data_IF_163589535219
#
_entry.id   IF_163589535219
#
_cell.length_a   1.000
_cell.length_b   1.000
_cell.length_c   1.000
_cell.angle_alpha   90.00
_cell.angle_beta   90.00
_cell.angle_gamma   90.00
#
_symmetry.space_group_name_H-M   'P 1'
#
loop_
_entity.id
_entity.type
_entity.pdbx_description
1 polymer ?
#
# COMPACT_ATOMS: atom_id res chain seq x y z
N UNK A 1 -1.14 -1.48 -30.13
CA UNK A 1 -2.43 -1.13 -30.26
C UNK A 1 -2.76 -0.07 -29.65
N UNK A 2 -2.38 -0.38 -27.86
CA UNK A 2 -2.08 0.53 -27.13
C UNK A 2 -0.96 1.89 -26.83
N UNK A 3 -0.26 1.53 -27.22
CA UNK A 3 0.98 2.48 -27.87
C UNK A 3 0.71 3.45 -28.64
N UNK A 4 -0.64 3.51 -29.36
CA UNK A 4 -0.89 4.79 -30.10
C UNK A 4 -2.10 5.57 -29.99
N UNK A 5 -2.66 5.22 -28.40
CA UNK A 5 -3.29 6.24 -27.78
C UNK A 5 -2.56 6.88 -27.02
N UNK A 6 -1.41 6.26 -26.18
CA UNK A 6 -0.53 6.88 -25.75
C UNK A 6 -0.03 8.42 -26.25
N UNK A 7 0.85 8.00 -26.99
CA UNK A 7 1.57 9.20 -27.97
C UNK A 7 0.75 10.05 -28.35
N UNK A 8 -0.88 10.14 -28.28
CA UNK A 8 -1.49 11.66 -28.19
C UNK A 8 -1.43 12.26 -26.75
N UNK A 9 -1.03 12.41 -25.95
CA UNK A 9 -0.47 13.47 -24.43
C UNK A 9 -1.97 12.93 -23.44
N UNK A 10 -2.18 11.61 -23.49
CA UNK A 10 -3.01 10.85 -22.03
C UNK A 10 -2.44 11.00 -20.94
N UNK A 11 -2.93 11.83 -20.41
CA UNK A 11 -3.07 12.67 -18.65
C UNK A 11 -3.42 10.97 -18.00
N UNK A 12 -4.34 10.24 -18.18
CA UNK A 12 -5.02 9.36 -17.77
C UNK A 12 -5.21 8.09 -18.30
N UNK A 13 -4.56 6.98 -17.79
CA UNK A 13 -4.72 5.86 -18.45
C UNK A 13 -5.21 4.50 -17.50
N UNK A 14 -6.20 3.61 -17.32
CA UNK A 14 -6.92 2.81 -16.60
C UNK A 14 -6.73 1.21 -17.68
N UNK A 15 -5.78 0.23 -17.24
CA UNK A 15 -6.30 -1.21 -17.63
C UNK A 15 -6.23 -1.91 -16.66
N UNK A 16 -8.11 -1.93 -16.87
CA UNK A 16 -8.94 -2.92 -16.06
C UNK A 16 -9.56 -4.06 -17.12
N UNK A 17 -8.12 -5.22 -16.63
CA UNK A 17 -8.05 -6.67 -17.21
C UNK A 17 -9.09 -7.00 -15.93
N UNK A 18 -10.24 -8.13 -16.65
CA UNK A 18 -10.57 -9.00 -16.07
C UNK A 18 -10.21 -10.14 -15.42
N UNK A 19 -9.51 -10.50 -14.75
CA UNK A 19 -9.43 -12.25 -14.49
C UNK A 19 -11.13 -12.51 -14.09
N UNK A 20 -11.55 -13.62 -15.03
CA UNK A 20 -12.56 -14.60 -15.20
C UNK A 20 -12.06 -15.69 -14.28
N UNK A 21 -12.67 -15.69 -13.08
CA UNK A 21 -13.09 -16.89 -12.25
C UNK A 21 -14.06 -16.72 -11.41
N UNK A 22 -15.30 -17.41 -11.13
CA UNK A 22 -16.33 -17.51 -10.28
C UNK A 22 -15.93 -18.68 -9.33
N UNK A 23 -14.45 -19.09 -9.12
CA UNK A 23 -13.80 -19.95 -8.09
C UNK A 23 -13.04 -19.38 -7.35
N UNK A 24 -13.31 -19.53 -6.01
CA UNK A 24 -12.90 -18.66 -5.31
C UNK A 24 -12.24 -19.90 -4.41
N UNK A 25 -11.46 -20.83 -4.78
CA UNK A 25 -11.02 -22.05 -3.87
C UNK A 25 -9.27 -21.57 -5.28
N UNK A 26 -9.49 -20.87 -6.59
CA UNK A 26 -8.03 -20.92 -7.28
C UNK A 26 -7.40 -19.99 -7.43
N UNK A 27 -6.66 -19.31 -6.27
CA UNK A 27 -5.49 -18.04 -6.66
C UNK A 27 -5.01 -18.35 -7.25
N UNK A 28 -4.55 -19.70 -7.52
CA UNK A 28 -2.62 -20.40 -8.22
C UNK A 28 -2.93 -20.49 -9.23
N UNK A 29 -3.19 -19.46 -9.87
CA UNK A 29 -3.43 -18.93 -11.37
C UNK A 29 -1.90 -18.80 -11.86
N UNK A 30 -1.50 -19.78 -12.72
CA UNK A 30 0.35 -19.70 -13.24
C UNK A 30 -0.28 -18.46 -13.74
N UNK A 31 1.30 -17.57 -13.88
CA UNK A 31 1.42 -16.16 -13.96
C UNK A 31 1.70 -16.16 -15.58
N UNK A 32 1.14 -16.66 -16.39
CA UNK A 32 1.17 -17.19 -17.41
C UNK A 32 -0.40 -16.52 -18.12
N UNK A 33 -1.12 -16.22 -17.60
CA UNK A 33 -2.26 -16.40 -17.70
C UNK A 33 -2.92 -14.55 -17.76
N UNK A 34 -1.94 -13.89 -16.68
CA UNK A 34 -2.13 -12.10 -16.15
C UNK A 34 -1.60 -11.42 -17.19
N UNK A 35 -1.93 -10.28 -18.04
CA UNK A 35 -1.27 -9.59 -18.68
C UNK A 35 -0.12 -9.01 -18.78
N UNK A 36 1.02 -9.11 -19.33
CA UNK A 36 2.11 -9.02 -19.02
C UNK A 36 2.67 -7.32 -19.13
N UNK A 37 2.30 -6.53 -18.26
CA UNK A 37 2.63 -4.87 -18.53
C UNK A 37 4.19 -4.31 -18.59
N UNK A 38 4.27 -3.86 -19.38
CA UNK A 38 5.46 -3.38 -19.55
C UNK A 38 5.77 -1.61 -19.11
N UNK A 39 6.35 -1.28 -18.56
CA UNK A 39 6.53 0.32 -18.51
C UNK A 39 7.43 0.60 -19.30
N UNK A 40 8.01 0.21 -20.35
CA UNK A 40 8.19 0.92 -21.51
C UNK A 40 7.42 0.85 -22.13
N UNK A 41 6.01 0.51 -22.67
CA UNK A 41 4.64 1.44 -23.15
C UNK A 41 4.82 2.52 -22.93
N UNK A 42 4.91 3.11 -22.11
CA UNK A 42 4.24 4.28 -22.01
C UNK A 42 5.65 5.21 -21.88
N UNK A 43 7.01 4.62 -21.90
CA UNK A 43 8.23 5.21 -21.95
C UNK A 43 8.65 7.00 -22.46
N UNK A 44 7.77 7.29 -23.77
CA UNK A 44 7.59 8.44 -24.40
C UNK A 44 6.56 9.60 -23.83
N UNK A 45 5.82 9.46 -22.12
CA UNK A 45 5.02 9.76 -22.41
C UNK A 45 4.82 11.09 -21.06
N UNK A 46 5.19 12.23 -21.33
CA UNK A 46 5.31 13.22 -20.33
C UNK A 46 3.80 13.85 -19.90
N UNK A 47 3.03 13.58 -20.68
CA UNK A 47 1.59 13.70 -20.12
C UNK A 47 1.07 13.09 -19.29
N UNK A 48 1.30 11.75 -18.40
CA UNK A 48 0.69 10.95 -18.20
C UNK A 48 0.61 11.24 -16.43
N UNK A 49 -0.49 11.72 -16.05
CA UNK A 49 -0.47 12.06 -14.60
C UNK A 49 -1.49 10.85 -13.22
N UNK A 50 -2.52 9.77 -14.35
CA UNK A 50 -2.97 8.70 -13.50
C UNK A 50 -2.73 7.79 -14.32
N UNK A 51 -2.17 7.12 -13.47
CA UNK A 51 -2.14 4.96 -13.72
C UNK A 51 -3.41 4.49 -12.42
N UNK A 52 -3.74 3.85 -13.65
CA UNK A 52 -4.36 2.49 -12.40
C UNK A 52 -4.53 1.04 -13.77
N UNK A 53 -3.94 0.03 -12.63
CA UNK A 53 -3.25 -1.30 -13.08
C UNK A 53 -4.24 -2.17 -12.24
N UNK A 54 -4.81 -2.48 -13.18
CA UNK A 54 -5.95 -4.00 -12.00
C UNK A 54 -5.51 -5.42 -13.07
N UNK A 55 -5.30 -6.34 -12.23
CA UNK A 55 -4.79 -7.72 -12.84
C UNK A 55 -3.89 -7.74 -13.64
N UNK A 56 -2.47 -7.43 -13.72
CA UNK A 56 -1.42 -6.67 -14.37
C UNK A 56 -0.27 -7.77 -13.83
N UNK A 57 0.67 -8.12 -14.54
CA UNK A 57 1.81 -8.84 -13.84
C UNK A 57 3.17 -7.52 -14.92
N UNK A 58 3.60 -6.83 -13.73
CA UNK A 58 4.62 -5.73 -13.28
C UNK A 58 5.67 -6.65 -14.43
N UNK A 59 6.32 -6.41 -15.14
CA UNK A 59 7.88 -6.75 -15.87
C UNK A 59 8.35 -4.92 -15.98
N UNK A 60 8.77 -4.93 -14.84
CA UNK A 60 9.81 -3.82 -14.48
C UNK A 60 11.01 -4.21 -14.93
N UNK A 61 11.41 -3.20 -15.96
CA UNK A 61 12.68 -2.86 -16.68
C UNK A 61 13.87 -2.45 -15.91
N UNK A 62 15.01 -3.47 -15.34
CA UNK A 62 16.09 -2.75 -14.31
C UNK A 62 16.43 -0.96 -14.78
N UNK A 63 16.35 -0.22 -16.16
CA UNK A 63 16.28 0.87 -16.56
C UNK A 63 15.06 1.53 -16.63
N UNK A 64 14.12 1.03 -15.68
CA UNK A 64 13.07 2.22 -15.59
C UNK A 64 13.21 3.65 -15.34
N UNK A 65 13.26 4.45 -16.33
CA UNK A 65 13.13 5.79 -16.20
C UNK A 65 12.58 7.05 -15.67
N UNK A 66 11.04 5.97 -15.05
CA UNK A 66 9.64 7.06 -14.57
C UNK A 66 9.19 7.54 -15.40
N UNK A 67 8.23 8.09 -14.52
CA UNK A 67 7.12 8.54 -15.25
C UNK A 67 6.98 9.90 -14.32
N UNK A 68 7.57 10.79 -15.17
CA UNK A 68 7.80 12.01 -14.61
C UNK A 68 6.67 12.93 -14.05
N UNK A 69 5.53 12.92 -14.80
CA UNK A 69 4.40 13.49 -14.11
C UNK A 69 3.52 12.78 -13.62
N UNK A 70 3.59 12.02 -13.40
CA UNK A 70 2.71 10.47 -12.69
C UNK A 70 2.42 10.86 -11.04
N UNK A 71 0.88 11.75 -10.44
CA UNK A 71 0.83 11.41 -9.64
C UNK A 71 -0.19 10.95 -8.72
N UNK A 72 -0.65 9.91 -9.31
CA UNK A 72 -1.59 8.57 -8.83
C UNK A 72 -1.24 7.47 -9.68
N UNK A 73 -1.10 6.08 -8.46
CA UNK A 73 -1.01 5.44 -9.14
C UNK A 73 -1.32 3.98 -8.40
N UNK A 74 -2.38 3.79 -8.96
CA UNK A 74 -3.61 2.42 -8.44
C UNK A 74 -3.09 1.09 -9.03
N UNK A 75 -2.53 0.33 -7.66
CA UNK A 75 -2.28 -0.84 -8.35
C UNK A 75 -3.09 -2.15 -7.56
N UNK A 76 -3.88 -2.80 -8.13
CA UNK A 76 -5.03 -4.04 -8.20
C UNK A 76 -4.57 -5.40 -8.52
N UNK A 77 -4.64 -6.11 -7.58
CA UNK A 77 -4.29 -7.57 -7.87
C UNK A 77 -3.05 -7.79 -8.79
N UNK A 78 -1.59 -6.98 -8.17
CA UNK A 78 -0.49 -7.14 -8.51
C UNK A 78 0.12 -8.43 -8.40
N UNK A 79 0.75 -9.68 -8.44
CA UNK A 79 1.46 -10.65 -8.24
C UNK A 79 2.95 -10.03 -7.97
N UNK A 80 3.48 -10.98 -7.34
CA UNK A 80 4.83 -10.36 -7.01
C UNK A 80 5.18 -8.90 -6.64
N UNK A 81 4.72 -8.10 -5.68
CA UNK A 81 5.16 -6.98 -5.23
C UNK A 81 6.59 -7.32 -4.59
N UNK A 82 7.56 -6.39 -4.71
CA UNK A 82 8.82 -6.05 -4.28
C UNK A 82 9.33 -5.36 -3.99
N UNK A 83 10.40 -5.31 -2.86
CA UNK A 83 10.82 -3.96 -2.51
C UNK A 83 11.76 -3.28 -3.94
N UNK A 84 12.44 -4.38 -4.61
CA UNK A 84 13.41 -3.37 -5.77
C UNK A 84 12.39 -2.46 -6.93
N UNK A 85 10.66 -3.43 -7.42
CA UNK A 85 9.57 -2.73 -8.05
C UNK A 85 8.98 -1.42 -7.01
N UNK A 86 8.93 -1.29 -5.78
CA UNK A 86 8.86 0.09 -5.08
C UNK A 86 9.84 0.93 -4.72
N UNK A 87 11.00 0.82 -4.75
CA UNK A 87 12.04 1.28 -4.91
C UNK A 87 12.29 1.70 -6.68
N UNK A 88 11.85 1.13 -7.54
CA UNK A 88 12.22 1.67 -8.39
C UNK A 88 10.87 2.41 -9.36
N UNK A 89 9.82 2.44 -8.39
CA UNK A 89 8.52 3.14 -8.49
C UNK A 89 9.39 4.63 -8.36
N UNK A 90 9.59 4.97 -6.50
CA UNK A 90 9.00 5.86 -5.82
C UNK A 90 10.87 7.01 -6.27
N UNK A 91 11.67 6.09 -6.99
CA UNK A 91 12.95 6.61 -7.00
C UNK A 91 12.53 7.69 -8.50
N UNK A 92 12.05 6.84 -8.77
CA UNK A 92 12.04 7.17 -10.74
C UNK A 92 10.64 8.29 -10.94
N UNK A 93 9.15 8.16 -10.01
CA UNK A 93 8.16 8.88 -10.07
C UNK A 93 7.98 10.19 -9.39
N UNK A 94 8.87 11.04 -9.47
CA UNK A 94 9.58 11.75 -8.39
C UNK A 94 8.23 13.00 -7.51
N UNK A 95 7.01 12.85 -8.89
CA UNK A 95 5.75 14.01 -8.55
C UNK A 95 4.56 12.69 -7.95
N UNK A 96 4.92 11.73 -7.48
CA UNK A 96 3.84 10.69 -7.50
C UNK A 96 4.04 10.95 -5.39
N UNK A 97 2.32 11.35 -5.68
CA UNK A 97 1.28 12.02 -4.75
C UNK A 97 0.21 10.84 -3.90
N UNK A 98 -0.56 9.84 -4.50
CA UNK A 98 -1.46 9.17 -4.30
C UNK A 98 -0.17 7.57 -5.03
N UNK A 99 -0.33 7.01 -3.82
CA UNK A 99 -0.22 5.65 -4.29
C UNK A 99 -1.08 4.65 -3.66
N UNK A 100 -1.26 3.59 -4.19
CA UNK A 100 -2.51 2.24 -3.56
C UNK A 100 -1.87 0.76 -4.31
N UNK A 101 -1.68 0.54 -3.26
CA UNK A 101 -1.98 -1.07 -3.27
C UNK A 101 -3.13 -2.03 -3.44
N UNK A 102 -4.02 -2.32 -3.59
CA UNK A 102 -4.97 -3.46 -3.34
C UNK A 102 -4.80 -4.41 -4.12
N UNK A 103 -5.63 -5.63 -3.23
CA UNK A 103 -5.23 -7.41 -3.67
C UNK A 103 -3.83 -7.43 -3.93
N UNK A 104 -2.55 -7.05 -3.00
CA UNK A 104 -1.39 -7.21 -3.97
C UNK A 104 -0.72 -8.11 -3.02
N UNK A 105 0.10 -8.90 -4.24
CA UNK A 105 0.99 -10.37 -3.19
C UNK A 105 1.91 -9.93 -2.74
N UNK A 106 2.52 -9.73 -1.39
CA UNK A 106 3.33 -8.89 -0.63
C UNK A 106 4.78 -10.22 -0.24
N UNK A 107 5.69 -9.91 -1.67
CA UNK A 107 6.45 -11.41 -1.59
C UNK A 107 8.22 -10.92 -0.76
N UNK A 108 8.38 -9.62 -0.30
CA UNK A 108 9.23 -9.23 0.83
C UNK A 108 8.72 -8.27 1.43
N UNK A 109 9.40 -8.14 2.46
CA UNK A 109 8.84 -6.79 3.53
C UNK A 109 9.56 -5.50 2.64
N UNK A 110 8.59 -4.31 2.85
CA UNK A 110 7.99 -3.27 2.20
C UNK A 110 9.02 -2.39 2.97
N UNK A 111 9.88 -1.23 2.30
CA UNK A 111 10.55 -0.13 2.58
C UNK A 111 9.90 1.01 1.54
N UNK A 112 9.24 2.02 1.80
CA UNK A 112 8.25 2.59 1.39
C UNK A 112 8.90 4.40 1.39
N UNK A 113 10.20 4.71 0.92
CA UNK A 113 10.53 6.45 0.82
C UNK A 113 10.41 6.75 -0.32
N UNK A 114 9.46 8.29 0.14
CA UNK A 114 9.15 8.98 -0.67
C UNK A 114 9.22 10.49 -0.27
N UNK A 115 9.40 11.49 -0.21
CA UNK A 115 9.75 13.21 0.26
C UNK A 115 8.05 13.50 -0.71
N UNK A 116 7.56 12.87 -1.46
CA UNK A 116 6.11 13.76 -2.53
C UNK A 116 5.31 12.98 -2.08
N UNK A 117 4.97 11.58 -1.37
CA UNK A 117 3.53 10.90 -1.23
C UNK A 117 2.82 11.68 0.07
N UNK A 118 2.25 11.86 -0.49
CA UNK A 118 1.12 12.40 0.23
C UNK A 118 -0.32 11.66 0.85
N UNK A 119 -0.47 10.96 0.14
CA UNK A 119 -1.65 9.56 0.41
C UNK A 119 -1.34 8.30 -0.02
N UNK A 120 -1.36 7.45 0.90
CA UNK A 120 -0.87 5.89 1.18
C UNK A 120 -1.95 5.13 1.21
N UNK A 121 -2.33 4.02 0.59
CA UNK A 121 -3.25 3.33 0.37
C UNK A 121 -2.80 1.89 0.77
N UNK A 122 -2.53 0.99 1.64
CA UNK A 122 -2.14 -0.56 1.44
C UNK A 122 -3.66 -1.28 1.95
N UNK A 123 -4.24 -2.06 1.12
CA UNK A 123 -5.53 -2.31 0.88
C UNK A 123 -5.10 -3.64 0.64
N UNK A 124 -6.01 -4.78 1.53
CA UNK A 124 -6.01 -6.33 1.33
C UNK A 124 -4.95 -7.05 0.42
N UNK A 125 -3.88 -6.60 1.05
CA UNK A 125 -2.32 -6.49 0.83
C UNK A 125 -1.50 -8.03 1.56
N UNK A 126 -1.55 -9.02 1.02
CA UNK A 126 -0.65 -10.08 1.95
C UNK A 126 -0.23 -11.00 0.92
N UNK A 127 0.77 -11.62 1.41
CA UNK A 127 0.87 -13.50 0.86
C UNK A 127 0.32 -14.35 1.38
N UNK A 128 -0.15 -15.26 0.15
CA UNK A 128 -1.15 -16.01 -0.08
C UNK A 128 -0.68 -17.70 0.97
N UNK A 129 0.67 -17.88 1.12
CA UNK A 129 1.10 -18.33 2.42
C UNK A 129 0.72 -17.95 3.94
N UNK A 130 0.46 -16.59 4.22
CA UNK A 130 0.19 -15.77 5.01
C UNK A 130 0.86 -15.30 5.87
N UNK A 131 2.12 -15.11 4.87
CA UNK A 131 2.84 -14.66 5.63
C UNK A 131 3.00 -13.06 5.73
N UNK A 132 3.03 -12.57 7.74
CA UNK A 132 3.55 -11.31 7.84
C UNK A 132 4.91 -10.61 7.24
N UNK A 133 4.69 -9.66 6.76
CA UNK A 133 5.95 -8.34 6.16
C UNK A 133 5.73 -7.18 7.27
N UNK A 134 6.68 -7.02 7.14
CA UNK A 134 7.48 -5.61 7.74
C UNK A 134 6.86 -4.70 6.76
N UNK A 135 6.43 -3.30 6.88
CA UNK A 135 6.04 -2.33 6.28
C UNK A 135 6.95 -1.11 6.88
N UNK A 136 8.18 -0.74 6.40
CA UNK A 136 8.31 0.55 7.04
C UNK A 136 8.08 1.82 6.19
N UNK A 137 7.77 2.70 6.29
CA UNK A 137 7.17 4.06 5.87
C UNK A 137 7.89 5.22 6.18
N UNK A 138 8.46 6.01 5.11
CA UNK A 138 9.63 7.11 5.75
C UNK A 138 8.96 7.68 4.65
N UNK A 139 8.39 8.99 4.65
CA UNK A 139 7.71 9.77 4.05
C UNK A 139 7.26 11.06 4.84
N UNK A 140 7.86 12.04 4.17
CA UNK A 140 7.99 13.49 5.47
C UNK A 140 6.69 14.55 4.88
N UNK A 141 5.99 14.30 3.95
CA UNK A 141 5.05 14.82 3.33
C UNK A 141 4.00 13.87 2.97
N UNK A 142 4.29 12.63 4.18
CA UNK A 142 2.99 11.71 3.94
C UNK A 142 1.38 12.54 5.15
N UNK A 143 0.50 12.75 4.69
CA UNK A 143 -0.60 13.53 5.40
C UNK A 143 -1.86 12.39 5.62
N UNK A 144 -2.05 11.23 5.18
CA UNK A 144 -3.05 9.97 5.11
C UNK A 144 -1.91 8.71 4.96
N UNK A 145 -2.87 7.66 5.84
CA UNK A 145 -2.47 6.18 5.35
C UNK A 145 -4.03 5.65 5.30
N UNK A 146 -4.27 5.19 4.85
CA UNK A 146 -5.26 3.52 5.10
C UNK A 146 -4.33 2.21 5.00
N UNK A 147 -4.44 1.70 5.88
CA UNK A 147 -3.88 0.36 6.29
C UNK A 147 -5.33 -0.66 6.05
N UNK A 148 -5.86 -1.43 5.26
CA UNK A 148 -6.68 -3.02 5.35
C UNK A 148 -5.90 -3.80 4.93
N UNK A 149 -6.39 -5.43 5.93
CA UNK A 149 -5.64 -6.22 5.72
C UNK A 149 -6.52 -7.37 6.48
N UNK A 150 -7.01 -8.34 5.25
CA UNK A 150 -8.53 -9.14 6.12
C UNK A 150 -7.85 -10.34 5.70
N UNK A 151 -7.54 -11.20 7.18
CA UNK A 151 -6.89 -12.32 7.16
C UNK A 151 -8.04 -13.35 7.47
N UNK A 152 -8.20 -14.54 6.80
CA UNK A 152 -9.03 -15.48 7.33
C UNK A 152 -8.35 -16.11 8.55
N UNK A 153 -6.90 -16.11 8.76
CA UNK A 153 -6.05 -16.81 9.64
C UNK A 153 -5.47 -15.54 11.00
N UNK A 154 -5.88 -16.02 11.60
CA UNK A 154 -5.67 -15.04 13.17
C UNK A 154 -4.65 -14.67 13.81
N UNK A 155 -3.52 -15.16 12.74
CA UNK A 155 -2.48 -15.01 13.58
C UNK A 155 -1.14 -13.78 12.67
N UNK A 156 -1.82 -13.20 11.59
CA UNK A 156 -0.95 -12.78 10.65
C UNK A 156 -1.36 -11.13 10.22
N UNK A 157 -0.67 -10.61 10.88
CA UNK A 157 -0.09 -8.88 10.86
C UNK A 157 0.91 -8.56 10.65
N UNK A 158 0.69 -7.10 9.70
CA UNK A 158 1.63 -6.86 9.37
C UNK A 158 2.26 -5.74 10.26
N UNK A 159 3.22 -5.72 10.21
CA UNK A 159 4.16 -4.80 11.14
C UNK A 159 4.65 -3.22 10.53
N UNK A 160 3.99 -2.18 11.09
CA UNK A 160 4.33 -0.88 10.25
C UNK A 160 5.18 -0.36 11.20
N UNK A 161 6.07 0.35 10.84
CA UNK A 161 6.78 1.32 11.15
C UNK A 161 6.90 2.58 10.29
N UNK A 162 5.94 4.05 11.22
CA UNK A 162 5.41 4.81 10.37
C UNK A 162 6.27 6.44 11.06
N UNK A 163 7.02 6.59 9.81
CA UNK A 163 8.14 7.88 10.23
C UNK A 163 7.57 9.05 8.76
N UNK A 164 6.68 9.79 9.51
CA UNK A 164 5.59 10.55 8.49
C UNK A 164 5.17 11.98 9.76
N UNK A 165 6.13 12.92 9.65
CA UNK A 165 6.02 13.94 10.46
C UNK A 165 4.62 14.79 10.18
N UNK A 166 4.06 15.11 9.28
CA UNK A 166 2.37 15.73 9.27
C UNK A 166 1.28 15.11 8.84
N UNK A 167 1.54 13.36 9.48
CA UNK A 167 0.23 12.66 9.14
C UNK A 167 -0.46 13.23 10.12
N UNK A 168 -1.60 13.31 9.17
CA UNK A 168 -3.16 13.93 9.87
C UNK A 168 -4.03 13.22 10.10
N UNK A 169 -4.30 12.04 9.53
CA UNK A 169 -5.29 10.92 9.40
C UNK A 169 -4.95 9.31 9.47
N UNK A 170 -4.94 8.57 9.89
CA UNK A 170 -4.87 7.37 9.91
C UNK A 170 -5.90 6.28 10.15
N UNK A 171 -5.62 5.51 8.81
CA UNK A 171 -7.12 4.18 9.22
C UNK A 171 -6.65 2.84 8.98
N UNK A 172 -6.64 2.58 9.89
CA UNK A 172 -6.42 0.74 10.39
C UNK A 172 -7.61 0.34 10.51
N UNK A 173 -7.78 -0.81 9.38
CA UNK A 173 -8.80 -1.86 9.38
C UNK A 173 -8.12 -3.28 9.08
N UNK A 174 -8.30 -4.15 10.14
CA UNK A 174 -8.13 -5.65 10.42
C UNK A 174 -8.93 -6.14 11.54
N UNK A 175 -9.00 -8.01 11.45
CA UNK A 175 -9.59 -8.17 13.03
C UNK A 175 -9.10 -7.72 14.06
N UNK A 176 -7.51 -8.00 13.91
CA UNK A 176 -5.89 -7.77 15.23
C UNK A 176 -5.52 -6.26 14.73
N UNK A 177 -5.12 -6.17 16.02
CA UNK A 177 -4.33 -4.58 16.20
C UNK A 177 -2.76 -5.32 16.56
N UNK A 178 -2.67 -6.62 17.47
CA UNK A 178 -1.94 -6.75 18.31
C UNK A 178 -1.62 -8.68 18.23
N UNK A 179 -0.44 -9.10 18.22
CA UNK A 179 -0.53 -10.27 18.39
C UNK A 179 0.74 -10.75 19.30
N UNK A 180 0.45 -12.10 19.80
CA UNK A 180 1.05 -12.89 21.13
C UNK A 180 2.14 -13.47 20.39
N UNK A 181 3.63 -12.96 20.14
CA UNK A 181 4.23 -13.93 19.82
C UNK A 181 5.52 -14.34 20.86
N UNK A 182 6.31 -15.55 21.04
CA UNK A 182 7.41 -15.54 21.84
C UNK A 182 6.90 -15.34 23.19
N UNK A 183 6.16 -15.35 24.03
CA UNK A 183 5.36 -14.52 25.35
C UNK A 183 5.21 -13.44 25.39
N UNK A 184 5.06 -12.74 24.04
CA UNK A 184 5.08 -10.87 23.82
C UNK A 184 4.14 -10.62 23.28
N UNK A 185 3.18 -9.19 23.92
CA UNK A 185 2.06 -8.68 22.57
C UNK A 185 3.01 -8.04 21.89
N UNK A 186 3.13 -7.76 20.93
CA UNK A 186 3.60 -6.97 19.55
C UNK A 186 2.40 -6.60 18.85
N UNK A 187 2.56 -4.99 18.78
CA UNK A 187 1.29 -4.24 18.28
C UNK A 187 1.98 -3.75 16.69
N UNK A 188 0.64 -3.92 15.96
CA UNK A 188 0.69 -3.82 14.05
C UNK A 188 1.66 -2.68 13.94
N UNK A 189 1.64 -1.78 15.18
CA UNK A 189 2.58 -0.28 14.88
C UNK A 189 2.81 0.43 15.90
N UNK A 190 3.73 1.29 15.95
CA UNK A 190 3.82 1.97 17.30
C UNK A 190 3.40 3.28 17.03
N UNK A 191 2.66 3.78 17.91
CA UNK A 191 2.19 4.84 18.00
C UNK A 191 2.42 6.25 17.74
N UNK A 192 3.86 6.11 18.46
CA UNK A 192 5.20 6.81 17.93
C UNK A 192 4.85 7.83 16.97
N UNK A 193 4.55 7.12 16.17
CA UNK A 193 4.66 7.55 14.44
C UNK A 193 3.37 8.09 14.43
N UNK A 194 2.22 8.08 15.21
CA UNK A 194 1.24 8.82 14.91
C UNK A 194 1.10 10.11 15.99
N UNK A 195 1.79 10.74 16.50
CA UNK A 195 1.41 12.15 17.65
C UNK A 195 0.81 13.49 16.74
N UNK A 196 1.10 13.31 15.53
CA UNK A 196 0.01 15.02 14.86
C UNK A 196 -0.92 14.16 14.36
N UNK A 197 -1.47 13.33 14.30
CA UNK A 197 -3.02 13.02 14.01
C UNK A 197 -3.92 13.29 14.53
N UNK A 198 -4.95 13.81 13.53
CA UNK A 198 -6.34 14.76 14.08
C UNK A 198 -7.36 13.89 13.86
N UNK A 199 -7.32 12.43 12.74
CA UNK A 199 -8.89 11.84 12.37
C UNK A 199 -8.01 10.28 12.65
N UNK A 200 -8.32 9.28 13.66
CA UNK A 200 -8.46 7.83 13.78
C UNK A 200 -9.38 6.80 12.97
N UNK A 201 -9.30 5.85 12.14
CA UNK A 201 -10.25 5.27 12.05
C UNK A 201 -9.70 3.65 12.16
N UNK A 202 -10.56 3.29 13.29
CA UNK A 202 -10.27 1.69 13.77
C UNK A 202 -11.52 0.86 13.10
N UNK A 203 -10.98 -0.02 12.19
CA UNK A 203 -12.61 -0.71 12.07
C UNK A 203 -11.87 -2.61 11.70
N UNK A 204 -13.44 -2.84 12.44
CA UNK A 204 -13.11 -4.86 12.20
C UNK A 204 -12.52 -5.37 13.51
N UNK A 205 -11.94 -4.67 14.17
CA UNK A 205 -10.82 -4.70 15.24
C UNK A 205 -11.91 -5.70 16.43
N UNK A 206 -11.62 -7.17 16.77
CA UNK A 206 -12.62 -7.70 17.22
C UNK A 206 -11.62 -7.98 18.58
N UNK A 207 -10.99 -7.52 19.39
CA UNK A 207 -9.57 -8.14 20.35
C UNK A 207 -8.91 -6.83 20.69
N UNK A 208 -8.79 -6.50 21.78
CA UNK A 208 -7.74 -5.55 22.21
C UNK A 208 -7.55 -4.18 22.49
N UNK A 209 -8.89 -3.61 22.05
CA UNK A 209 -9.13 -2.08 22.00
C UNK A 209 -8.92 -1.57 22.74
N UNK A 210 -9.93 -1.99 24.21
CA UNK A 210 -10.08 -1.10 25.25
C UNK A 210 -9.19 -1.23 26.36
N UNK A 211 -8.31 -2.34 26.13
CA UNK A 211 -7.55 -2.28 27.89
C UNK A 211 -6.04 -2.02 27.53
N UNK A 212 -5.92 -2.50 26.09
CA UNK A 212 -4.14 -2.15 25.78
C UNK A 212 -4.28 -0.99 25.00
N UNK A 213 -4.86 -1.04 23.25
CA UNK A 213 -4.77 0.17 22.48
C UNK A 213 -5.23 1.80 23.13
N UNK A 214 -6.62 1.63 23.29
CA UNK A 214 -7.13 3.18 23.54
C UNK A 214 -6.20 3.71 24.66
N UNK A 215 -5.89 3.35 25.74
CA UNK A 215 -5.11 4.10 26.28
C UNK A 215 -3.72 4.49 25.73
N UNK A 216 -2.76 3.48 25.42
CA UNK A 216 -1.78 3.93 24.39
C UNK A 216 -2.04 5.05 23.49
N UNK A 217 -3.12 4.79 22.93
CA UNK A 217 -3.61 6.09 21.79
C UNK A 217 -3.14 7.47 22.20
N UNK A 218 -4.16 7.36 23.13
CA UNK A 218 -4.31 8.89 23.93
C UNK A 218 -3.34 8.78 24.62
N UNK A 219 -2.40 8.51 24.81
CA UNK A 219 -1.28 8.96 25.85
C UNK A 219 -0.42 9.09 24.70
N UNK A 220 -0.53 9.10 22.89
CA UNK A 220 0.89 9.29 22.09
C UNK A 220 0.45 10.37 21.39
N UNK A 221 -0.78 10.20 20.68
CA UNK A 221 -1.59 11.51 19.95
C UNK A 221 -1.98 12.03 20.53
N UNK A 222 -2.02 12.94 21.05
CA UNK A 222 -2.08 14.23 22.12
C UNK A 222 -3.02 15.17 21.13
N UNK A 223 -2.95 14.88 19.65
CA UNK A 223 -3.60 15.87 18.85
C UNK A 223 -5.40 15.24 19.04
N UNK A 224 -5.46 13.91 19.57
CA UNK A 224 -6.96 13.48 19.91
C UNK A 224 -7.69 14.00 21.40
N UNK A 225 -7.03 14.41 21.69
CA UNK A 225 -7.48 14.81 23.36
C UNK A 225 -9.18 15.46 22.94
N UNK A 226 -10.16 14.89 23.76
CA UNK A 226 -11.16 16.06 23.66
C UNK A 226 -10.50 17.75 24.26
N UNK A 227 -10.66 18.22 23.89
CA UNK A 227 -10.68 19.85 24.40
C UNK A 227 -11.71 20.27 25.06
N UNK A 228 -11.11 19.67 26.72
CA UNK A 228 -11.57 19.97 27.66
C UNK A 228 -11.99 21.69 28.26
#
# INVERSE_FOLDING_TARGET
>A
MISKGITKGAKRIELLFSSETNDPINFLYPYSLLYKFSFTLLSDTDSLTYLHLQSCYLLAPFDFSGFKNLRTLLVLQLLNVNQNLLQGLFSNCIHLVNFTLDQCDLNSDLKITSPTLFHLNIVNCGDQLGRVRNIDIIASNLSSIEYSFNSSYPLHIHMMNIQAQILSKFSYRSSQISTYRGGQFTNAFEFSGLKNVTTIVFDGIQRCLQDDVIPLLFSECLQLEPHL
#
